data_IF_973956914968
#
_entry.id   IF_973956914968
#
_cell.length_a   1.000
_cell.length_b   1.000
_cell.length_c   1.000
_cell.angle_alpha   90.00
_cell.angle_beta   90.00
_cell.angle_gamma   90.00
#
_symmetry.space_group_name_H-M   'P 1'
#
loop_
_entity.id
_entity.type
_entity.pdbx_description
1 polymer ?
#
# COMPACT_ATOMS: atom_id res chain seq x y z
N UNK A 1 17.38 5.12 -12.67
CA UNK A 1 15.89 5.83 -11.70
C UNK A 1 14.69 5.40 -11.94
N UNK A 2 13.77 4.65 -12.07
CA UNK A 2 12.68 4.56 -12.11
C UNK A 2 11.51 5.06 -11.10
N UNK A 3 10.16 5.34 -11.83
CA UNK A 3 9.32 5.64 -10.99
C UNK A 3 8.69 4.92 -10.17
N UNK A 4 7.79 4.91 -9.00
CA UNK A 4 7.10 4.01 -8.53
C UNK A 4 5.95 5.05 -7.84
N UNK A 5 4.59 4.10 -7.74
CA UNK A 5 3.58 4.44 -7.03
C UNK A 5 3.44 3.42 -5.99
N UNK A 6 3.37 3.30 -5.09
CA UNK A 6 2.62 2.27 -4.02
C UNK A 6 1.71 2.56 -3.27
N UNK A 7 0.72 1.98 -3.14
CA UNK A 7 -0.34 1.81 -2.70
C UNK A 7 -0.63 1.13 -0.85
N UNK A 8 -1.38 1.18 -0.74
CA UNK A 8 -1.39 0.87 0.94
C UNK A 8 -2.92 1.01 1.72
N UNK A 9 -3.07 -0.15 1.99
CA UNK A 9 -4.12 0.06 2.46
C UNK A 9 -3.95 0.19 4.60
N UNK A 10 -4.64 0.88 5.33
CA UNK A 10 -4.63 0.86 6.89
C UNK A 10 -5.63 0.22 7.52
N UNK A 11 -5.43 -0.18 8.81
CA UNK A 11 -6.55 -1.19 9.58
C UNK A 11 -6.17 0.13 10.83
N UNK A 12 -7.47 0.89 11.01
CA UNK A 12 -7.56 1.67 12.59
C UNK A 12 -8.00 0.95 13.65
N UNK A 13 -7.49 0.89 14.90
CA UNK A 13 -8.31 0.52 16.28
C UNK A 13 -9.55 0.62 16.64
N UNK A 14 -10.27 -0.37 16.67
CA UNK A 14 -11.56 0.01 17.11
C UNK A 14 -12.55 0.31 16.33
N UNK A 15 -12.91 0.36 15.39
CA UNK A 15 -14.08 1.51 14.69
C UNK A 15 -14.46 0.27 13.19
N UNK A 16 -13.60 -0.65 12.75
CA UNK A 16 -13.22 -0.64 11.36
C UNK A 16 -13.44 0.12 10.26
N UNK A 17 -12.49 0.71 10.77
CA UNK A 17 -12.09 2.54 9.88
C UNK A 17 -11.33 1.50 9.29
N UNK A 18 -11.35 1.23 7.34
CA UNK A 18 -10.30 0.57 6.59
C UNK A 18 -9.92 2.14 6.16
N UNK A 19 -8.82 2.88 5.72
CA UNK A 19 -8.35 3.76 5.19
C UNK A 19 -7.25 3.16 3.80
N UNK A 20 -6.37 4.00 2.88
CA UNK A 20 -5.84 3.97 1.82
C UNK A 20 -5.08 5.08 1.87
N UNK A 21 -3.56 4.91 0.83
CA UNK A 21 -2.80 6.22 0.76
C UNK A 21 -1.64 5.60 -0.22
N UNK A 22 -1.64 6.81 -1.11
CA UNK A 22 -0.69 6.77 -1.68
C UNK A 22 0.74 7.15 -1.70
N UNK A 23 2.15 6.48 -2.37
CA UNK A 23 3.42 7.22 -2.38
C UNK A 23 3.99 6.78 -3.68
N UNK A 24 4.56 8.16 -4.01
CA UNK A 24 5.61 8.54 -5.10
C UNK A 24 6.74 8.69 -4.84
N UNK A 25 7.86 7.97 -5.47
CA UNK A 25 9.48 7.95 -5.28
C UNK A 25 9.97 7.76 -6.18
N UNK A 26 10.71 7.80 -6.60
CA UNK A 26 11.85 7.58 -7.33
C UNK A 26 12.95 6.25 -6.52
N UNK A 27 13.31 5.36 -7.65
CA UNK A 27 14.35 4.33 -6.63
C UNK A 27 14.94 3.56 -8.05
N UNK A 28 16.59 3.06 -8.01
CA UNK A 28 17.03 2.00 -8.73
C UNK A 28 16.09 0.88 -9.09
N UNK A 29 15.21 0.06 -8.22
CA UNK A 29 14.60 -1.11 -8.67
C UNK A 29 13.68 -1.23 -7.34
N UNK A 30 12.89 -2.18 -7.56
CA UNK A 30 11.74 -2.44 -6.60
C UNK A 30 12.12 -2.76 -5.03
N UNK A 31 13.31 -3.22 -4.66
CA UNK A 31 13.77 -3.39 -3.52
C UNK A 31 14.38 -2.27 -2.98
N UNK A 32 14.93 -1.48 -3.44
CA UNK A 32 15.11 -0.02 -2.57
C UNK A 32 14.24 0.47 -2.63
N UNK A 33 12.76 0.78 -3.72
CA UNK A 33 11.86 1.30 -3.83
C UNK A 33 10.98 1.11 -2.25
N UNK A 34 11.03 -0.46 -1.94
CA UNK A 34 10.17 -1.17 -1.10
C UNK A 34 10.93 -0.05 0.59
N UNK A 35 12.26 -0.49 0.68
CA UNK A 35 13.07 0.04 1.81
C UNK A 35 12.74 1.52 2.30
N UNK A 36 12.78 2.19 0.92
CA UNK A 36 12.55 3.83 1.30
C UNK A 36 11.51 4.21 1.29
N UNK A 37 10.34 3.45 1.11
CA UNK A 37 8.51 3.49 1.99
C UNK A 37 8.71 3.46 2.97
N UNK A 38 9.36 1.63 3.55
CA UNK A 38 9.38 1.64 5.25
C UNK A 38 10.00 2.68 5.54
N UNK A 39 11.24 3.14 5.17
CA UNK A 39 11.74 4.31 6.12
C UNK A 39 10.89 5.37 6.84
N UNK A 40 10.32 5.63 5.26
CA UNK A 40 9.54 6.80 5.26
C UNK A 40 8.02 6.80 6.08
N UNK A 41 7.87 6.06 6.06
CA UNK A 41 6.36 5.43 6.90
C UNK A 41 6.55 5.62 8.70
N UNK A 42 7.59 4.90 8.48
CA UNK A 42 8.02 4.90 9.97
C UNK A 42 8.87 5.93 10.67
N UNK A 43 9.22 6.67 9.88
CA UNK A 43 10.05 8.20 10.05
C UNK A 43 8.42 9.22 10.32
N UNK A 44 7.63 9.23 9.51
CA UNK A 44 6.51 10.11 9.87
C UNK A 44 5.40 9.47 11.01
N UNK A 45 5.19 8.46 11.01
CA UNK A 45 4.92 7.48 12.41
C UNK A 45 5.22 8.05 13.85
N UNK A 46 6.59 8.92 14.12
CA UNK A 46 7.49 9.55 14.75
C UNK A 46 7.32 10.33 14.98
N UNK A 47 7.39 11.64 13.87
CA UNK A 47 8.01 12.80 13.65
C UNK A 47 6.65 13.71 12.72
N UNK A 48 5.82 13.40 12.37
CA UNK A 48 4.92 13.59 11.51
C UNK A 48 4.07 15.00 12.02
N UNK A 49 4.34 15.82 11.49
CA UNK A 49 3.87 17.06 12.07
C UNK A 49 1.60 16.94 12.04
N UNK A 50 1.05 16.13 11.01
CA UNK A 50 0.26 15.82 11.35
C UNK A 50 -0.28 14.93 11.90
N UNK A 51 0.08 14.13 12.53
CA UNK A 51 -0.37 12.90 13.19
C UNK A 51 -0.94 12.02 12.10
N UNK A 52 -0.86 11.90 10.86
CA UNK A 52 -1.18 11.02 9.84
C UNK A 52 -1.55 9.43 9.99
N UNK A 53 -0.88 9.22 10.99
CA UNK A 53 -0.43 7.56 11.49
C UNK A 53 -1.02 7.43 12.75
N UNK A 54 -1.55 8.40 13.70
CA UNK A 54 -2.26 7.89 14.71
C UNK A 54 -3.24 7.72 14.77
N UNK A 55 -3.08 6.75 15.55
CA UNK A 55 -4.77 5.71 15.34
C UNK A 55 -4.61 4.26 14.71
N UNK A 56 -3.64 4.08 13.59
CA UNK A 56 -3.16 3.59 12.83
C UNK A 56 -2.34 2.29 13.86
N UNK A 57 -2.83 1.07 13.57
CA UNK A 57 -2.26 -0.46 14.47
C UNK A 57 -1.37 -0.83 13.01
N UNK A 58 -1.91 -1.05 12.09
CA UNK A 58 -1.32 -2.05 10.71
C UNK A 58 -1.80 -1.06 9.35
N UNK A 59 -0.44 -1.34 8.74
CA UNK A 59 -0.76 -1.05 7.32
C UNK A 59 -0.30 -2.05 6.33
N UNK A 60 -0.55 -1.94 5.80
CA UNK A 60 -0.66 -3.31 4.40
C UNK A 60 -0.17 -2.81 2.83
N UNK A 61 0.59 -3.48 2.73
CA UNK A 61 1.12 -3.15 0.97
C UNK A 61 0.34 -3.62 -0.01
N UNK A 62 -0.59 -2.59 -0.68
CA UNK A 62 -1.42 -3.36 -1.68
C UNK A 62 -0.79 -3.59 -3.07
N UNK A 63 0.36 -2.60 -3.58
CA UNK A 63 1.10 -2.89 -4.69
C UNK A 63 1.69 -1.99 -4.94
N UNK A 64 2.69 -1.97 -5.90
CA UNK A 64 3.92 -1.51 -6.44
C UNK A 64 3.91 -1.43 -7.95
N UNK A 65 3.16 0.02 -8.66
CA UNK A 65 3.67 0.36 -9.93
C UNK A 65 4.96 1.06 -9.96
N UNK A 66 5.55 0.31 -11.36
CA UNK A 66 6.53 0.73 -11.96
C UNK A 66 6.44 1.49 -12.99
N UNK A 67 6.98 2.54 -13.27
CA UNK A 67 6.46 3.52 -14.15
C UNK A 67 8.30 4.06 -15.03
N UNK A 68 8.46 4.01 -16.15
CA UNK A 68 9.41 4.61 -17.05
C UNK A 68 9.82 5.90 -16.96
N UNK A 69 8.42 6.81 -17.00
CA UNK A 69 8.42 8.06 -17.43
C UNK A 69 6.89 8.13 -16.59
N UNK A 70 6.68 9.71 -16.44
CA UNK A 70 5.39 10.26 -16.07
C UNK A 70 4.53 10.40 -17.56
N UNK A 71 3.37 10.23 -17.03
CA UNK A 71 2.39 9.67 -18.31
C UNK A 71 2.08 10.77 -18.88
N UNK A 72 2.35 11.51 -20.26
CA UNK A 72 1.43 12.91 -20.26
C UNK A 72 -0.02 12.55 -20.41
N UNK A 73 -1.04 11.63 -20.65
CA UNK A 73 -2.12 11.53 -20.68
C UNK A 73 -2.48 10.82 -19.25
N UNK A 74 -3.65 11.13 -19.07
CA UNK A 74 -4.04 10.46 -17.49
C UNK A 74 -4.48 8.92 -17.35
N UNK A 75 -3.77 8.52 -16.43
CA UNK A 75 -4.06 6.96 -16.32
C UNK A 75 -4.93 6.66 -14.94
N UNK A 76 -5.31 5.74 -14.99
CA UNK A 76 -6.30 5.19 -13.63
C UNK A 76 -5.23 4.22 -12.88
N UNK A 77 -4.82 4.04 -11.61
CA UNK A 77 -3.90 3.64 -11.22
C UNK A 77 -4.24 2.96 -10.09
N UNK A 78 -5.53 3.10 -9.39
CA UNK A 78 -6.11 2.76 -8.26
C UNK A 78 -7.45 3.31 -8.27
N UNK A 79 -8.63 1.84 -7.92
CA UNK A 79 -10.09 2.48 -7.96
C UNK A 79 -10.68 2.09 -6.53
N UNK A 80 -10.66 2.63 -5.84
CA UNK A 80 -11.77 2.10 -4.65
C UNK A 80 -12.80 2.75 -4.64
N UNK A 81 -13.97 1.27 -4.15
CA UNK A 81 -15.21 1.90 -4.52
C UNK A 81 -15.60 1.63 -2.84
N UNK A 82 -16.50 2.53 -2.30
CA UNK A 82 -17.32 1.93 -1.41
C UNK A 82 -18.98 1.43 -1.20
N UNK A 83 -19.62 0.92 -0.11
CA UNK A 83 -21.09 0.62 -0.31
C UNK A 83 -21.25 1.61 0.96
N UNK A 84 -22.26 2.88 0.76
CA UNK A 84 -22.74 3.82 2.08
C UNK A 84 -22.96 3.05 2.87
N UNK A 85 -23.58 1.68 2.69
CA UNK A 85 -24.31 0.90 4.19
C UNK A 85 -23.49 0.28 4.86
N UNK A 86 -22.13 0.71 5.15
CA UNK A 86 -21.24 0.59 6.43
C UNK A 86 -20.47 -1.23 6.25
N UNK A 87 -21.23 -1.83 4.96
CA UNK A 87 -20.74 -3.25 4.94
C UNK A 87 -19.35 -2.86 3.44
N UNK A 88 -18.11 -2.91 3.99
CA UNK A 88 -16.90 -3.24 3.46
C UNK A 88 -16.87 -2.03 2.29
N UNK A 89 -15.30 -1.65 2.08
CA UNK A 89 -14.68 -1.17 0.63
C UNK A 89 -14.97 -2.34 -0.44
N UNK A 90 -15.65 -2.07 -1.09
CA UNK A 90 -15.19 -3.41 -2.68
C UNK A 90 -14.14 -2.42 -3.24
N UNK A 91 -13.23 -3.09 -2.77
CA UNK A 91 -12.08 -2.85 -4.31
C UNK A 91 -11.48 -3.22 -5.71
N UNK A 92 -12.20 -2.53 -6.35
CA UNK A 92 -11.77 -3.22 -7.69
C UNK A 92 -10.71 -2.84 -8.11
N UNK A 93 -9.07 -3.51 -7.75
CA UNK A 93 -8.23 -3.11 -8.66
C UNK A 93 -8.23 -3.58 -9.59
N UNK A 94 -8.07 -3.05 -10.35
CA UNK A 94 -7.68 -2.58 -12.25
C UNK A 94 -6.34 -2.26 -12.10
N UNK A 95 -6.25 -3.81 -11.96
CA UNK A 95 -4.29 -4.23 -12.77
C UNK A 95 -3.97 -4.14 -13.78
N UNK A 96 -3.80 -2.04 -14.16
CA UNK A 96 -3.11 -2.15 -15.40
C UNK A 96 -4.24 -2.03 -16.80
N UNK A 97 -5.67 -2.79 -16.53
CA UNK A 97 -5.57 -3.24 -18.04
C UNK A 97 -5.93 -2.39 -19.11
N UNK A 98 -5.45 -0.94 -18.96
CA UNK A 98 -5.44 0.24 -20.37
C UNK A 98 -3.89 0.81 -20.07
N UNK A 99 -3.31 0.09 -18.97
CA UNK A 99 -1.79 0.97 -19.12
C UNK A 99 -1.34 1.14 -20.38
N UNK A 100 -0.18 1.91 -20.72
CA UNK A 100 0.50 1.94 -21.74
C UNK A 100 1.59 0.81 -21.21
N UNK A 101 2.50 0.27 -22.23
CA UNK A 101 3.81 -0.71 -22.14
C UNK A 101 4.72 -0.51 -21.49
N UNK A 102 4.78 0.82 -20.59
CA UNK A 102 5.49 1.28 -19.99
C UNK A 102 5.48 1.35 -18.35
N UNK A 103 4.11 0.67 -18.34
CA UNK A 103 3.60 0.29 -16.57
C UNK A 103 4.23 -1.26 -16.63
N UNK A 104 4.66 -1.50 -15.03
CA UNK A 104 4.49 -2.98 -14.47
C UNK A 104 4.06 -2.44 -12.91
N UNK A 105 3.18 -3.64 -12.93
CA UNK A 105 2.33 -3.62 -11.28
C UNK A 105 2.98 -5.02 -10.95
N UNK A 106 3.06 -5.01 -9.41
CA UNK A 106 3.41 -5.70 -8.56
C UNK A 106 2.83 -5.94 -7.53
N UNK A 107 1.56 -7.18 -7.77
CA UNK A 107 0.56 -7.48 -6.06
C UNK A 107 1.40 -7.89 -5.22
N UNK A 108 1.76 -7.85 -3.90
CA UNK A 108 2.01 -9.24 -2.79
C UNK A 108 1.23 -9.67 -2.01
N UNK A 109 0.32 -10.76 -2.96
CA UNK A 109 -0.39 -11.73 -2.53
C UNK A 109 0.39 -12.87 -1.97
N UNK A 110 0.13 -13.32 -0.60
CA UNK A 110 0.83 -14.62 -0.08
C UNK A 110 0.47 -16.03 -0.92
N UNK A 111 0.81 -15.78 -2.77
CA UNK A 111 0.78 -16.81 -3.17
C UNK A 111 2.02 -18.01 -3.22
N UNK A 112 1.72 -18.49 -2.05
CA UNK A 112 2.73 -20.23 -1.61
C UNK A 112 1.47 -20.65 -1.18
N UNK A 113 0.59 -21.06 -2.24
CA UNK A 113 -0.33 -22.39 -1.80
C UNK A 113 -1.49 -22.10 -2.81
N UNK A 114 -1.15 -23.04 -3.84
CA UNK A 114 -2.41 -22.98 -5.04
C UNK A 114 -3.25 -24.27 -4.27
N UNK A 115 -4.10 -24.01 -3.42
CA UNK A 115 -5.33 -24.80 -3.05
C UNK A 115 -6.46 -24.13 -2.64
N UNK A 116 -7.67 -23.19 -3.25
CA UNK A 116 -8.22 -22.88 -2.35
C UNK A 116 -8.28 -22.01 -1.48
N UNK A 117 -9.78 -21.18 -1.38
CA UNK A 117 -9.98 -19.80 -0.57
C UNK A 117 -9.76 -20.01 0.74
N UNK A 118 -8.73 -20.64 0.99
CA UNK A 118 -8.07 -20.54 2.60
C UNK A 118 -7.83 -19.11 2.70
N UNK A 119 -8.85 -18.35 3.77
CA UNK A 119 -8.20 -17.59 4.23
C UNK A 119 -7.04 -17.02 4.84
N UNK A 120 -6.40 -16.78 4.09
CA UNK A 120 -4.50 -16.55 4.82
C UNK A 120 -4.84 -15.07 5.45
N UNK A 121 -4.50 -14.87 6.99
CA UNK A 121 -4.30 -13.95 7.26
C UNK A 121 -3.33 -13.02 6.55
N UNK A 122 -3.10 -12.02 5.37
CA UNK A 122 -2.10 -11.18 5.38
C UNK A 122 -1.14 -10.31 6.01
N UNK A 123 -0.15 -10.88 6.15
CA UNK A 123 0.73 -10.30 7.30
C UNK A 123 0.63 -8.60 6.50
N UNK A 124 0.73 -7.75 7.58
CA UNK A 124 0.99 -6.57 7.89
C UNK A 124 2.03 -5.79 7.28
N UNK A 125 2.37 -4.93 6.28
CA UNK A 125 3.50 -4.53 5.76
C UNK A 125 4.69 -3.63 6.79
N UNK A 126 3.53 -3.10 7.89
CA UNK A 126 3.87 -2.26 8.96
C UNK A 126 3.05 -2.85 9.83
N UNK A 127 3.53 -3.12 11.07
CA UNK A 127 2.78 -3.26 12.40
C UNK A 127 3.61 -2.15 13.31
N UNK A 128 2.39 -1.46 14.13
CA UNK A 128 3.39 -0.22 14.79
C UNK A 128 3.20 -0.74 16.30
N UNK A 129 2.87 -1.69 16.67
CA UNK A 129 3.13 -2.27 17.93
C UNK A 129 4.42 -2.91 18.29
N UNK A 130 4.80 -3.55 16.71
CA UNK A 130 6.47 -4.07 17.29
C UNK A 130 7.45 -3.34 16.79
N UNK A 131 7.13 -2.09 16.46
CA UNK A 131 8.24 -0.99 16.20
C UNK A 131 8.19 -0.42 17.60
N UNK A 132 7.22 -0.08 18.48
CA UNK A 132 7.20 0.28 19.92
C UNK A 132 7.85 -0.31 20.72
N UNK A 133 7.92 -1.41 20.91
CA UNK A 133 8.89 -2.36 22.11
C UNK A 133 9.95 -2.59 21.44
N UNK A 134 10.86 -1.98 20.47
CA UNK A 134 12.13 -2.14 20.47
C UNK A 134 12.91 -0.39 20.78
N UNK A 135 11.96 0.54 21.41
CA UNK A 135 12.70 1.39 21.48
C UNK A 135 12.61 1.47 23.39
N UNK A 136 13.05 0.82 23.81
CA UNK A 136 12.73 0.52 25.21
C UNK A 136 14.27 -0.56 26.17
#
# INVERSE_FOLDING_TARGET
MMKYIANFSVNESGDNTFGSFSVILSAEDPGEAIENLKKKIIEESKTGQYGMFKGIDEIYFDSLIEMEKIPREPVIINFKSGSVDGMGWGEVRLDLADAPEDFNSYGWTDDENDEGPESGTVEPFIKFSEIKKNNK
#
